data_IF_133893347264
#
_entry.id   IF_133893347264
#
_cell.length_a   1.000
_cell.length_b   1.000
_cell.length_c   1.000
_cell.angle_alpha   90.00
_cell.angle_beta   90.00
_cell.angle_gamma   90.00
#
_symmetry.space_group_name_H-M   'P 1'
#
loop_
_entity.id
_entity.type
_entity.pdbx_description
1 polymer ?
#
# COMPACT_ATOMS: atom_id res chain seq x y z
N UNK A 1 31.48 8.94 5.66
CA UNK A 1 30.63 9.13 5.06
C UNK A 1 29.81 10.43 5.57
N UNK A 2 29.16 11.13 4.06
CA UNK A 2 28.41 12.12 4.30
C UNK A 2 26.96 12.11 4.88
N UNK A 3 26.54 12.27 6.11
CA UNK A 3 25.17 11.59 6.68
C UNK A 3 23.98 12.66 6.05
N UNK A 4 22.31 12.47 6.13
CA UNK A 4 21.43 12.91 5.07
C UNK A 4 21.56 14.43 5.88
N UNK A 5 21.81 15.34 4.34
CA UNK A 5 21.63 16.54 4.58
C UNK A 5 19.95 17.22 4.40
N UNK A 6 19.79 18.31 4.33
CA UNK A 6 18.30 19.43 3.50
C UNK A 6 18.54 19.33 1.88
N UNK A 7 19.89 19.63 1.75
CA UNK A 7 20.14 19.61 -0.02
C UNK A 7 20.22 18.14 -0.30
N UNK A 8 20.03 16.82 0.17
CA UNK A 8 19.71 15.37 -0.73
C UNK A 8 18.27 15.32 -0.34
N UNK A 9 17.86 15.76 0.50
CA UNK A 9 16.47 15.85 0.79
C UNK A 9 15.41 16.48 -0.22
N UNK A 10 15.58 17.42 -0.81
CA UNK A 10 15.87 18.99 -1.57
C UNK A 10 16.00 17.74 -3.19
N UNK A 11 17.11 17.52 -3.27
CA UNK A 11 16.92 16.43 -4.47
C UNK A 11 16.41 15.32 -4.86
N UNK A 12 16.13 14.66 -3.55
CA UNK A 12 14.64 13.46 -3.87
C UNK A 12 13.72 14.26 -3.74
N UNK A 13 13.13 15.43 -3.17
CA UNK A 13 11.89 16.06 -3.68
C UNK A 13 11.80 16.19 -5.42
N UNK A 14 13.21 16.26 -6.26
CA UNK A 14 13.24 16.76 -7.40
C UNK A 14 13.23 18.11 -7.23
N UNK A 15 14.10 19.10 -6.43
CA UNK A 15 13.76 20.15 -6.28
C UNK A 15 12.69 21.36 -5.79
N UNK A 16 11.64 20.35 -5.75
CA UNK A 16 10.11 20.77 -5.87
C UNK A 16 9.92 21.29 -3.89
N UNK A 17 9.83 22.19 -3.61
CA UNK A 17 9.59 22.86 -2.57
C UNK A 17 8.42 22.33 -1.63
N UNK A 18 7.22 22.44 -1.73
CA UNK A 18 6.10 21.60 -2.01
C UNK A 18 6.44 19.74 -1.83
N UNK A 19 7.06 20.00 -2.17
CA UNK A 19 7.48 18.23 -2.08
C UNK A 19 8.22 17.35 -1.14
N UNK A 20 9.02 18.86 -0.27
CA UNK A 20 10.04 18.34 0.84
C UNK A 20 9.86 17.49 2.04
N UNK A 21 8.44 17.83 2.31
CA UNK A 21 7.92 17.22 3.80
C UNK A 21 7.52 15.31 3.00
N UNK A 22 7.33 15.44 1.96
CA UNK A 22 6.52 14.45 1.39
C UNK A 22 8.02 13.28 1.06
N UNK A 23 9.00 14.28 0.59
CA UNK A 23 10.54 13.61 0.55
C UNK A 23 11.08 13.23 1.89
N UNK A 24 10.96 13.95 2.89
CA UNK A 24 11.47 13.85 4.08
C UNK A 24 11.25 12.47 4.77
N UNK A 25 9.76 12.48 4.55
CA UNK A 25 9.11 11.74 5.57
C UNK A 25 8.90 9.78 4.53
N UNK A 26 9.08 10.27 3.17
CA UNK A 26 9.80 8.85 2.77
C UNK A 26 11.15 8.40 2.88
N UNK A 27 12.31 9.31 3.11
CA UNK A 27 13.33 8.62 4.04
C UNK A 27 13.15 7.87 5.51
N UNK A 28 12.27 8.94 6.47
CA UNK A 28 12.01 8.30 7.78
C UNK A 28 11.57 7.55 7.63
N UNK A 29 10.81 7.21 6.57
CA UNK A 29 10.28 5.49 6.78
C UNK A 29 11.06 4.87 6.37
N UNK A 30 12.09 4.76 5.26
CA UNK A 30 13.28 3.98 4.74
C UNK A 30 13.99 3.30 6.16
N UNK A 31 14.01 4.15 6.77
CA UNK A 31 15.25 4.29 8.41
C UNK A 31 14.40 3.44 9.20
N UNK A 32 12.83 3.70 9.34
CA UNK A 32 11.90 2.84 10.33
C UNK A 32 11.88 1.11 9.65
N UNK A 33 11.85 0.95 8.26
CA UNK A 33 11.30 0.22 7.21
C UNK A 33 12.75 -0.60 8.10
N UNK A 34 13.87 -0.01 8.20
CA UNK A 34 15.33 -0.73 8.28
C UNK A 34 15.41 -1.13 9.68
N UNK A 35 14.61 -0.43 10.68
CA UNK A 35 14.96 -0.75 12.21
C UNK A 35 13.91 -1.78 12.12
N UNK A 36 12.62 -2.00 11.41
CA UNK A 36 11.33 -3.15 11.66
C UNK A 36 11.57 -4.04 11.22
N UNK A 37 13.07 -3.92 9.87
CA UNK A 37 13.54 -5.57 9.30
C UNK A 37 14.47 -6.20 10.26
N UNK A 38 15.16 -5.44 11.39
CA UNK A 38 15.55 -6.30 12.33
C UNK A 38 15.15 -7.06 13.29
N UNK A 39 13.56 -7.07 13.21
CA UNK A 39 12.93 -7.75 14.07
C UNK A 39 12.11 -9.10 13.95
N UNK A 40 12.00 -10.03 14.59
CA UNK A 40 11.54 -11.24 14.48
C UNK A 40 10.23 -11.49 13.59
N UNK A 41 9.31 -9.89 13.82
CA UNK A 41 7.73 -10.23 13.33
C UNK A 41 8.27 -10.11 11.83
N UNK A 42 8.94 -9.62 10.91
CA UNK A 42 9.24 -9.81 9.43
C UNK A 42 9.46 -11.28 9.33
N UNK A 43 10.42 -12.16 9.98
CA UNK A 43 10.76 -13.00 9.52
C UNK A 43 9.93 -14.38 9.06
N UNK A 44 8.83 -14.25 10.16
CA UNK A 44 7.64 -15.47 10.31
C UNK A 44 6.49 -15.36 9.39
N UNK A 45 6.66 -14.34 8.52
CA UNK A 45 5.64 -13.83 7.91
C UNK A 45 4.66 -13.23 8.55
N UNK A 46 4.37 -13.13 10.08
CA UNK A 46 3.22 -12.69 10.74
C UNK A 46 3.28 -11.06 10.65
N UNK A 47 4.22 -10.18 9.85
CA UNK A 47 3.97 -8.80 9.65
C UNK A 47 4.36 -8.65 8.24
N UNK A 48 3.28 -8.40 7.44
CA UNK A 48 3.94 -8.31 5.79
C UNK A 48 3.30 -7.18 5.69
N UNK A 49 4.71 -6.16 4.82
CA UNK A 49 4.53 -4.96 4.52
C UNK A 49 3.56 -4.90 2.61
N UNK A 50 2.77 -3.64 3.29
CA UNK A 50 1.44 -3.69 1.69
C UNK A 50 1.06 -2.14 1.26
N UNK A 51 0.06 -1.66 0.70
CA UNK A 51 -0.38 -0.37 0.59
C UNK A 51 0.61 0.33 -0.66
N UNK A 52 0.50 1.28 -0.67
CA UNK A 52 1.50 2.50 -1.73
C UNK A 52 2.69 2.43 -1.04
N UNK A 53 3.42 2.47 -0.08
CA UNK A 53 4.32 2.55 0.25
C UNK A 53 5.29 1.42 -0.28
N UNK A 54 4.76 0.45 0.15
CA UNK A 54 5.67 -1.01 -0.45
C UNK A 54 5.55 -0.92 -2.16
N UNK A 55 4.59 -0.47 -2.52
CA UNK A 55 4.65 -0.26 -4.07
C UNK A 55 6.03 0.51 -4.15
N UNK A 56 5.91 2.00 -3.92
CA UNK A 56 6.64 2.71 -4.37
C UNK A 56 8.14 2.02 -3.70
N UNK A 57 8.43 1.75 -2.54
CA UNK A 57 9.85 1.12 -1.92
C UNK A 57 10.23 0.20 -2.58
N UNK A 58 9.33 -0.99 -3.02
CA UNK A 58 9.99 -2.43 -3.56
C UNK A 58 9.96 -2.30 -5.04
N UNK A 59 8.67 -1.62 -5.67
CA UNK A 59 8.41 -1.79 -7.11
C UNK A 59 8.33 -0.87 -8.04
N UNK A 60 8.52 0.30 -7.19
CA UNK A 60 8.11 1.44 -8.54
C UNK A 60 9.34 1.96 -8.22
N UNK A 61 10.02 2.85 -7.13
CA UNK A 61 10.97 3.50 -6.56
C UNK A 61 10.65 4.89 -6.87
N UNK A 62 11.51 5.73 -8.32
CA UNK A 62 11.60 6.76 -8.60
C UNK A 62 10.06 7.66 -9.42
N UNK A 63 9.25 6.40 -9.88
CA UNK A 63 8.32 6.47 -10.59
C UNK A 63 6.82 6.26 -9.70
N UNK A 64 7.45 5.79 -8.42
CA UNK A 64 6.01 5.85 -7.38
C UNK A 64 5.57 7.12 -7.04
N UNK A 65 4.72 7.69 -6.20
CA UNK A 65 4.27 8.73 -5.71
C UNK A 65 4.79 8.40 -4.60
N UNK A 66 5.33 9.58 -3.89
CA UNK A 66 5.22 9.37 -2.45
C UNK A 66 4.12 9.43 -1.65
N UNK A 67 3.97 8.49 -0.75
CA UNK A 67 2.94 7.84 0.20
C UNK A 67 3.38 8.34 1.55
N UNK A 68 2.16 8.40 2.27
CA UNK A 68 2.40 8.98 3.70
C UNK A 68 2.33 8.32 4.86
N UNK A 69 1.65 6.63 4.45
CA UNK A 69 1.30 5.85 5.01
C UNK A 69 2.20 4.27 4.95
N UNK A 70 2.26 4.19 6.08
CA UNK A 70 2.62 2.58 6.54
C UNK A 70 1.73 1.68 6.73
N UNK A 71 1.55 0.76 5.72
CA UNK A 71 0.09 -0.16 5.97
C UNK A 71 1.10 -1.61 5.84
N UNK A 72 0.71 -2.22 7.00
CA UNK A 72 0.51 -4.08 7.53
C UNK A 72 -0.12 -4.77 7.07
N UNK A 73 -0.06 -6.22 6.82
CA UNK A 73 -0.99 -7.26 7.25
C UNK A 73 -0.22 -7.49 8.47
N UNK A 74 -0.90 -8.01 9.19
CA UNK A 74 -0.86 -8.36 10.68
C UNK A 74 -2.20 -8.92 11.32
N UNK A 75 -2.47 -10.36 11.27
CA UNK A 75 -3.43 -10.87 11.77
C UNK A 75 -3.73 -10.73 13.38
N UNK A 76 -2.16 -11.18 13.57
CA UNK A 76 -2.22 -11.13 15.52
C UNK A 76 -2.18 -9.63 15.80
N UNK A 77 -3.05 -9.89 17.41
CA UNK A 77 -3.01 -7.80 18.01
C UNK A 77 -1.53 -8.00 18.54
N UNK A 78 -1.13 -9.25 18.88
CA UNK A 78 0.34 -8.56 19.82
C UNK A 78 1.16 -8.58 19.15
N UNK A 79 1.59 -9.04 17.60
CA UNK A 79 2.49 -8.16 16.77
C UNK A 79 2.07 -6.98 16.69
N UNK A 80 0.99 -6.47 16.59
CA UNK A 80 0.80 -4.91 16.30
C UNK A 80 0.92 -4.00 17.51
N UNK A 81 1.03 -4.47 18.67
CA UNK A 81 1.38 -4.06 20.14
C UNK A 81 2.80 -3.81 20.09
N UNK A 82 3.46 -4.73 19.87
CA UNK A 82 5.23 -5.32 19.56
C UNK A 82 5.51 -4.15 18.59
N UNK A 83 5.16 -4.12 17.79
CA UNK A 83 5.47 -3.10 16.25
C UNK A 83 5.52 -2.01 17.13
N UNK A 84 3.93 -1.71 17.29
CA UNK A 84 3.92 -0.13 18.08
C UNK A 84 4.87 0.16 19.24
N UNK A 85 5.19 -0.75 20.34
CA UNK A 85 6.14 -0.55 21.24
C UNK A 85 7.64 -0.53 20.90
N UNK A 86 7.95 -1.26 19.96
CA UNK A 86 9.27 -0.95 19.08
C UNK A 86 9.48 0.44 18.45
N UNK A 87 8.22 1.15 17.82
CA UNK A 87 7.58 2.54 16.94
C UNK A 87 8.58 3.36 18.29
N UNK A 88 7.50 3.59 19.14
CA UNK A 88 7.75 4.16 20.03
C UNK A 88 8.83 4.34 20.95
N UNK A 89 9.17 6.20 20.82
CA UNK A 89 10.51 6.38 21.07
C UNK A 89 11.65 5.54 20.36
N UNK A 90 11.48 5.05 19.33
CA UNK A 90 12.60 4.33 18.54
C UNK A 90 13.42 6.24 17.62
N UNK A 91 15.01 5.95 17.87
CA UNK A 91 15.99 6.36 16.86
C UNK A 91 16.64 5.44 16.41
N UNK A 92 16.63 6.07 14.96
CA UNK A 92 17.45 5.30 13.70
C UNK A 92 17.69 6.96 12.88
N UNK A 93 19.12 6.88 12.49
CA UNK A 93 19.76 7.99 11.74
C UNK A 93 19.08 8.96 11.28
N UNK A 94 19.32 9.64 13.15
CA UNK A 94 18.79 10.73 13.19
C UNK A 94 17.44 11.09 13.13
N UNK A 95 16.57 10.64 13.01
CA UNK A 95 15.48 10.47 12.97
C UNK A 95 14.68 9.84 14.48
N UNK A 96 13.54 10.50 14.86
CA UNK A 96 12.89 9.66 16.48
C UNK A 96 11.37 9.64 16.15
N UNK A 97 11.14 8.67 16.56
CA UNK A 97 9.86 8.15 15.67
C UNK A 97 8.77 7.94 17.04
N UNK A 98 7.37 8.06 17.06
CA UNK A 98 6.29 8.03 18.05
C UNK A 98 5.42 7.62 17.24
N UNK A 99 4.19 6.69 18.24
CA UNK A 99 2.86 6.47 17.65
C UNK A 99 1.75 6.85 19.00
N UNK A 100 0.49 7.19 18.52
CA UNK A 100 -0.57 7.53 19.06
C UNK A 100 -1.87 6.73 18.45
N UNK A 101 -2.30 6.31 19.25
CA UNK A 101 -3.82 5.53 18.72
C UNK A 101 -4.78 6.47 18.54
N UNK A 102 -5.12 6.37 16.95
CA UNK A 102 -6.27 7.37 17.00
C UNK A 102 -7.09 6.84 16.47
N UNK A 103 -7.75 5.17 16.97
CA UNK A 103 -8.95 4.48 16.95
C UNK A 103 -8.98 3.19 18.22
N UNK A 104 -10.11 3.41 18.92
CA UNK A 104 -10.03 2.47 19.81
C UNK A 104 -9.87 0.95 19.40
N UNK A 105 -9.34 0.51 18.36
CA UNK A 105 -9.19 -0.82 17.51
C UNK A 105 -7.66 -1.40 17.73
N UNK A 106 -6.63 -0.41 18.22
CA UNK A 106 -5.63 -0.86 18.37
C UNK A 106 -4.95 -0.87 17.52
N UNK A 107 -5.46 -0.48 15.58
CA UNK A 107 -4.65 -0.80 14.43
C UNK A 107 -4.56 0.14 13.51
N UNK A 108 -5.12 1.52 14.14
CA UNK A 108 -5.02 2.82 13.64
C UNK A 108 -3.96 4.05 14.64
N UNK A 109 -2.76 4.20 14.35
CA UNK A 109 -1.92 4.68 14.78
C UNK A 109 -1.24 6.08 13.89
N UNK A 110 -1.46 7.24 14.43
CA UNK A 110 -0.83 8.41 14.01
C UNK A 110 0.68 8.42 14.23
N UNK A 111 1.49 8.15 13.21
CA UNK A 111 3.38 7.88 13.20
C UNK A 111 3.67 9.56 13.04
N UNK A 112 4.65 9.66 14.17
CA UNK A 112 5.54 10.89 14.55
C UNK A 112 6.87 10.68 13.99
N UNK A 113 7.30 11.71 13.32
CA UNK A 113 8.47 11.73 12.53
C UNK A 113 9.23 12.99 13.16
N UNK A 114 10.46 13.11 14.03
CA UNK A 114 11.28 14.46 14.20
C UNK A 114 12.75 13.89 13.30
N UNK A 115 13.51 14.54 13.12
CA UNK A 115 14.88 14.35 12.54
C UNK A 115 15.78 15.56 13.32
N UNK A 116 16.57 15.44 14.07
CA UNK A 116 17.38 15.86 15.00
C UNK A 116 18.41 17.41 14.01
N UNK A 117 18.22 17.42 12.82
CA UNK A 117 19.06 18.57 11.96
C UNK A 117 17.90 19.06 10.65
N UNK A 118 17.07 18.11 10.56
CA UNK A 118 16.17 18.28 9.14
C UNK A 118 14.76 18.97 9.66
N UNK A 119 14.13 18.55 10.60
CA UNK A 119 12.94 19.12 11.30
C UNK A 119 12.23 17.38 11.43
N UNK A 120 10.91 18.59 11.42
CA UNK A 120 9.40 17.75 11.09
C UNK A 120 9.03 17.95 9.69
N UNK A 121 8.68 16.56 9.34
CA UNK A 121 7.86 16.93 8.11
C UNK A 121 6.19 16.99 8.40
N UNK A 122 5.72 18.35 7.72
CA UNK A 122 4.55 18.72 7.99
C UNK A 122 3.28 17.89 7.30
N UNK A 123 3.56 16.48 7.30
CA UNK A 123 2.69 15.79 6.97
C UNK A 123 2.16 14.65 7.71
N UNK A 124 0.70 14.60 7.93
CA UNK A 124 0.10 13.35 8.93
C UNK A 124 0.42 11.85 8.65
N UNK A 125 1.54 10.96 8.79
CA UNK A 125 1.51 10.20 8.49
C UNK A 125 0.78 8.72 9.31
N UNK A 126 0.38 8.24 9.02
CA UNK A 126 -0.12 6.60 9.80
C UNK A 126 0.81 5.42 9.68
N UNK A 127 -0.13 4.38 10.43
CA UNK A 127 0.76 3.01 10.85
C UNK A 127 -0.43 2.34 10.80
N UNK A 128 -0.89 1.74 9.98
CA UNK A 128 -2.06 0.60 9.44
C UNK A 128 -1.67 -0.73 9.86
N UNK A 129 -2.74 -1.84 10.38
CA UNK A 129 -2.70 -3.42 10.44
C UNK A 129 -3.42 -3.42 10.38
N UNK A 130 -4.09 -4.16 8.99
CA UNK A 130 -5.18 -5.03 8.70
C UNK A 130 -5.21 -6.26 9.04
N UNK A 131 -6.16 -6.33 9.66
CA UNK A 131 -6.69 -8.21 10.38
C UNK A 131 -6.65 -9.10 9.61
N UNK A 132 -7.05 -9.03 8.18
CA UNK A 132 -7.48 -9.84 7.34
C UNK A 132 -6.36 -10.73 6.70
N UNK A 133 -5.97 -12.45 7.06
CA UNK A 133 -4.87 -12.42 6.40
C UNK A 133 -4.82 -12.09 5.23
N UNK A 134 -3.77 -12.16 4.38
CA UNK A 134 -3.33 -12.16 3.01
C UNK A 134 -3.96 -13.35 2.41
N UNK A 135 -4.72 -13.46 1.09
CA UNK A 135 -4.33 -14.26 0.57
C UNK A 135 -3.49 -15.30 -0.37
N UNK A 136 -2.34 -14.63 -0.57
CA UNK A 136 -1.25 -15.48 -1.42
C UNK A 136 -0.10 -15.07 0.10
N UNK A 137 0.76 -16.40 -0.92
CA UNK A 137 2.17 -15.94 0.10
C UNK A 137 2.66 -14.97 0.19
N UNK A 138 3.39 -14.23 0.78
CA UNK A 138 4.15 -12.72 1.12
C UNK A 138 5.53 -13.07 -0.14
N UNK A 139 5.94 -11.94 -0.86
CA UNK A 139 7.32 -12.07 -1.71
C UNK A 139 8.13 -11.68 -0.56
N UNK A 140 9.55 -11.97 -0.58
CA UNK A 140 10.64 -11.51 -0.10
C UNK A 140 11.21 -9.83 -1.01
N UNK A 141 11.61 -8.75 -0.93
CA UNK A 141 11.50 -8.01 -1.58
C UNK A 141 12.52 -6.93 -1.37
N UNK A 142 13.43 -6.68 -2.00
CA UNK A 142 14.65 -6.09 -1.43
C UNK A 142 14.04 -4.22 -1.59
N UNK A 143 14.52 -3.27 -1.41
CA UNK A 143 14.26 -1.78 -1.71
C UNK A 143 14.49 -1.46 -3.33
N UNK A 144 14.12 -0.95 -4.19
CA UNK A 144 14.43 -0.21 -5.19
C UNK A 144 15.58 0.77 -5.21
N UNK A 145 16.53 0.71 -5.03
CA UNK A 145 18.38 1.83 -5.55
C UNK A 145 17.78 2.82 -5.59
N UNK A 146 17.51 4.35 -4.38
CA UNK A 146 17.65 5.66 -5.21
C UNK A 146 18.83 5.92 -4.85
N UNK A 147 19.12 7.67 -5.55
CA UNK A 147 20.40 7.87 -5.09
C UNK A 147 20.46 8.50 -3.50
N UNK A 148 19.06 8.89 -3.15
CA UNK A 148 19.03 9.37 -1.55
C UNK A 148 20.19 8.67 -0.98
N UNK A 149 19.55 6.71 -1.17
CA UNK A 149 19.97 5.76 -0.02
C UNK A 149 21.94 5.77 -0.37
N UNK A 150 22.88 6.49 -0.71
CA UNK A 150 23.98 6.19 -0.41
C UNK A 150 24.28 7.30 0.53
N UNK A 151 23.38 8.05 1.07
CA UNK A 151 23.84 8.93 2.69
C UNK A 151 23.17 7.94 3.36
N UNK A 152 22.81 7.16 3.34
CA UNK A 152 22.31 6.09 4.51
C UNK A 152 23.44 5.58 5.50
N UNK A 153 23.75 5.12 6.81
CA UNK A 153 24.44 4.25 6.74
C UNK A 153 24.29 3.13 7.25
N UNK A 154 23.18 2.05 6.80
CA UNK A 154 22.97 1.27 6.32
C UNK A 154 22.46 0.56 5.27
N UNK A 155 22.32 -0.64 5.13
CA UNK A 155 22.02 -1.54 3.84
C UNK A 155 20.84 -1.47 3.70
N UNK A 156 20.17 -1.53 2.72
CA UNK A 156 18.41 -1.42 2.09
C UNK A 156 17.75 -3.17 2.52
N UNK A 157 16.72 -2.76 3.19
CA UNK A 157 15.97 -3.90 3.65
C UNK A 157 15.13 -4.52 3.17
N UNK A 158 15.66 -6.09 3.05
CA UNK A 158 14.73 -6.61 1.90
C UNK A 158 13.51 -7.45 3.35
N UNK A 159 12.44 -7.16 2.82
CA UNK A 159 10.76 -7.18 3.77
C UNK A 159 10.17 -8.47 3.04
N UNK A 160 9.29 -9.11 3.33
CA UNK A 160 7.86 -9.47 3.04
C UNK A 160 7.09 -8.46 2.82
N UNK A 161 6.61 -8.51 1.22
CA UNK A 161 5.39 -7.62 0.76
C UNK A 161 4.46 -8.60 0.62
N UNK A 162 3.06 -7.70 0.24
CA UNK A 162 2.05 -8.26 -0.40
C UNK A 162 2.84 -8.47 -1.60
N UNK A 163 2.23 -9.80 -2.48
CA UNK A 163 2.53 -10.17 -3.93
C UNK A 163 1.58 -9.34 -4.60
N UNK A 164 2.51 -9.22 -5.96
CA UNK A 164 2.12 -8.18 -6.63
C UNK A 164 0.34 -8.44 -6.84
N UNK A 165 -0.01 -9.51 -7.70
CA UNK A 165 -1.28 -9.86 -8.08
C UNK A 165 -2.31 -9.65 -6.97
N UNK A 166 -2.33 -9.99 -5.57
CA UNK A 166 -2.68 -9.52 -4.46
C UNK A 166 -3.09 -8.50 -3.91
N UNK A 167 -1.72 -6.86 -4.24
CA UNK A 167 -1.73 -6.03 -4.63
C UNK A 167 -2.33 -5.03 -5.45
N UNK A 168 -2.37 -5.48 -6.57
CA UNK A 168 -3.33 -5.34 -7.80
C UNK A 168 -5.04 -5.48 -7.50
N UNK A 169 -5.36 -6.48 -6.89
CA UNK A 169 -6.89 -6.69 -6.60
C UNK A 169 -7.12 -6.11 -5.43
N UNK A 170 -6.40 -5.45 -4.20
CA UNK A 170 -6.57 -4.95 -3.71
C UNK A 170 -7.15 -3.41 -4.26
N UNK A 171 -5.94 -2.87 -4.97
CA UNK A 171 -6.46 -1.61 -5.69
C UNK A 171 -7.81 -1.81 -6.25
N UNK A 172 -7.73 -3.34 -6.97
CA UNK A 172 -9.12 -2.61 -7.74
C UNK A 172 -10.35 -2.57 -6.72
N UNK A 173 -10.44 -3.74 -5.69
CA UNK A 173 -10.87 -3.63 -4.58
C UNK A 173 -11.60 -2.23 -4.03
N UNK A 174 -10.51 -1.49 -3.40
CA UNK A 174 -10.92 -0.25 -2.90
C UNK A 174 -10.82 0.93 -3.94
N UNK A 175 -10.71 0.93 -5.21
CA UNK A 175 -10.79 1.45 -6.24
C UNK A 175 -12.44 1.68 -6.98
N UNK A 176 -12.81 0.41 -7.18
CA UNK A 176 -14.30 0.06 -6.88
C UNK A 176 -15.16 0.92 -6.03
N UNK A 177 -15.16 0.65 -4.62
CA UNK A 177 -15.81 1.34 -3.31
C UNK A 177 -15.37 3.27 -3.57
N UNK A 178 -13.88 3.43 -3.50
CA UNK A 178 -13.87 5.30 -3.85
C UNK A 178 -12.71 5.33 -4.76
N UNK A 179 -13.43 6.03 -5.98
CA UNK A 179 -12.17 6.55 -6.89
C UNK A 179 -11.43 8.00 -6.21
N UNK A 180 -10.31 7.16 -5.78
CA UNK A 180 -9.19 7.88 -5.65
C UNK A 180 -7.93 8.34 -6.31
N UNK A 181 -7.63 9.43 -6.65
CA UNK A 181 -6.84 9.39 -7.96
C UNK A 181 -5.45 8.72 -7.74
N UNK A 182 -5.26 8.38 -6.63
CA UNK A 182 -4.02 8.00 -6.25
C UNK A 182 -3.80 6.68 -6.36
N UNK A 183 -5.20 6.19 -6.14
CA UNK A 183 -5.46 3.86 -6.31
C UNK A 183 -5.47 4.00 -8.58
N UNK A 184 -5.53 5.25 -8.64
CA UNK A 184 -6.21 5.18 -10.31
C UNK A 184 -4.61 5.52 -11.03
N UNK A 185 -3.70 6.13 -9.92
CA UNK A 185 -2.01 6.15 -10.22
C UNK A 185 -1.34 5.08 -10.31
N UNK A 186 -1.53 3.95 -9.07
CA UNK A 186 -1.21 2.91 -8.39
C UNK A 186 -1.42 1.76 -9.69
N UNK A 187 -3.26 1.86 -9.92
CA UNK A 187 -3.80 0.81 -11.15
C UNK A 187 -2.87 0.96 -12.54
N UNK A 188 -3.00 2.19 -12.60
CA UNK A 188 -2.50 2.48 -14.45
C UNK A 188 -0.61 2.09 -14.26
N UNK A 189 0.19 1.75 -12.87
CA UNK A 189 1.22 0.70 -13.32
C UNK A 189 1.43 -0.06 -13.16
N UNK A 190 0.45 -1.06 -12.79
CA UNK A 190 -0.11 -2.33 -12.88
C UNK A 190 -0.96 -2.71 -14.02
N UNK A 191 -1.31 -1.66 -14.77
CA UNK A 191 -1.71 -1.88 -16.20
C UNK A 191 -0.89 -1.98 -16.97
N UNK A 192 0.13 -1.53 -16.52
CA UNK A 192 1.56 -1.10 -17.82
C UNK A 192 2.79 -2.73 -17.24
N UNK A 193 2.20 -3.74 -16.63
CA UNK A 193 3.00 -5.07 -16.11
C UNK A 193 2.48 -5.88 -17.14
N UNK A 194 3.18 -7.08 -17.27
CA UNK A 194 2.26 -8.56 -17.31
C UNK A 194 1.67 -8.99 -15.64
N UNK A 195 0.52 -9.48 -15.85
CA UNK A 195 0.19 -9.94 -14.64
C UNK A 195 -1.03 -11.36 -15.07
N UNK A 196 -0.77 -11.86 -14.01
CA UNK A 196 -1.83 -13.62 -13.65
C UNK A 196 -3.27 -12.92 -13.83
N UNK A 197 -4.17 -12.48 -14.98
CA UNK A 197 -5.60 -11.95 -14.88
C UNK A 197 -6.43 -12.65 -14.72
N UNK A 198 -6.76 -14.13 -14.27
CA UNK A 198 -7.60 -15.47 -14.19
C UNK A 198 -7.54 -15.13 -12.40
N UNK A 199 -5.81 -15.00 -11.99
CA UNK A 199 -5.63 -14.82 -9.89
C UNK A 199 -5.99 -12.94 -10.21
N UNK A 200 -5.51 -12.75 -10.22
CA UNK A 200 -6.20 -10.91 -10.00
C UNK A 200 -7.79 -10.72 -10.11
N UNK A 201 -8.41 -11.32 -10.83
CA UNK A 201 -9.71 -11.72 -11.09
C UNK A 201 -10.45 -12.14 -9.77
N UNK A 202 -9.64 -13.11 -10.11
CA UNK A 202 -10.46 -14.10 -8.65
C UNK A 202 -10.09 -13.67 -7.76
N UNK A 203 -8.89 -12.72 -6.81
CA UNK A 203 -8.57 -12.33 -5.75
C UNK A 203 -9.17 -10.92 -5.76
N UNK A 204 -9.56 -10.32 -7.21
CA UNK A 204 -10.46 -9.04 -6.73
C UNK A 204 -12.09 -9.51 -6.07
N UNK A 205 -12.44 -10.54 -6.68
CA UNK A 205 -13.63 -11.05 -6.18
C UNK A 205 -13.81 -11.71 -5.11
N UNK A 206 -12.71 -12.11 -4.51
CA UNK A 206 -12.44 -12.40 -2.93
C UNK A 206 -12.22 -11.51 -2.07
N UNK A 207 -11.48 -10.41 -2.38
CA UNK A 207 -11.15 -9.10 -1.69
C UNK A 207 -13.04 -8.29 -1.73
N UNK A 208 -13.15 -8.22 -2.92
CA UNK A 208 -14.71 -7.47 -2.61
C UNK A 208 -15.41 -8.12 -1.74
N UNK A 209 -16.03 -9.99 -1.71
CA UNK A 209 -17.02 -10.34 -1.10
C UNK A 209 -16.06 -10.13 0.46
N UNK A 210 -15.15 -10.15 0.80
CA UNK A 210 -14.45 -9.63 2.38
C UNK A 210 -14.78 -8.37 2.67
N UNK A 211 -14.72 -7.64 1.93
CA UNK A 211 -14.90 -5.98 2.14
C UNK A 211 -16.48 -5.57 2.55
N UNK A 212 -17.41 -6.45 1.52
CA UNK A 212 -18.70 -6.43 1.51
C UNK A 212 -19.29 -6.51 2.45
N UNK A 213 -19.27 -8.42 2.82
CA UNK A 213 -19.42 -9.36 3.92
C UNK A 213 -19.12 -9.35 5.00
N UNK A 214 -17.59 -9.08 5.16
CA UNK A 214 -17.05 -8.83 6.98
C UNK A 214 -16.93 -7.59 7.63
N UNK A 215 -16.72 -6.39 6.35
CA UNK A 215 -15.86 -5.40 6.79
C UNK A 215 -17.68 -4.30 7.05
N UNK A 216 -18.34 -5.00 6.06
CA UNK A 216 -19.39 -4.19 5.65
C UNK A 216 -19.76 -3.04 5.02
N UNK A 217 -18.49 -3.15 3.94
CA UNK A 217 -17.99 -1.78 2.63
C UNK A 217 -18.20 -2.00 1.55
N UNK A 218 -18.84 -1.10 1.00
CA UNK A 218 -19.24 -0.77 -0.62
C UNK A 218 -20.88 -1.88 -0.92
N UNK A 219 -21.32 -1.86 -2.06
CA UNK A 219 -22.79 -2.10 -2.40
C UNK A 219 -22.44 -3.37 -2.60
N UNK A 220 -23.52 -4.09 -2.93
CA UNK A 220 -23.77 -5.74 -3.25
C UNK A 220 -24.21 -5.31 -4.77
N UNK A 221 -24.63 -6.29 -5.23
CA UNK A 221 -23.40 -6.88 -5.40
C UNK A 221 -22.44 -6.51 -6.14
N UNK A 222 -21.27 -7.23 -6.61
CA UNK A 222 -19.82 -6.76 -6.93
C UNK A 222 -20.34 -6.60 -8.48
N UNK A 223 -19.82 -4.97 -8.87
CA UNK A 223 -20.60 -4.67 -10.33
C UNK A 223 -18.91 -4.35 -10.81
N UNK A 224 -18.80 -4.90 -11.87
CA UNK A 224 -17.95 -4.52 -13.20
C UNK A 224 -17.37 -3.32 -13.76
N UNK A 225 -18.47 -2.46 -13.47
CA UNK A 225 -18.95 -1.14 -14.09
C UNK A 225 -18.17 -0.34 -12.76
N UNK A 226 -18.04 -0.45 -11.72
CA UNK A 226 -17.80 0.08 -10.46
C UNK A 226 -16.14 0.02 -10.69
N UNK A 227 -15.60 -0.85 -11.47
CA UNK A 227 -13.99 -0.60 -11.74
C UNK A 227 -13.85 -0.12 -13.30
N UNK A 228 -14.35 -0.49 -14.51
CA UNK A 228 -14.68 0.16 -16.11
C UNK A 228 -15.36 1.00 -16.15
N UNK A 229 -15.91 1.73 -15.17
CA UNK A 229 -17.11 3.06 -15.55
C UNK A 229 -16.00 4.06 -16.28
N UNK A 230 -16.75 4.77 -17.57
CA UNK A 230 -15.43 5.70 -18.07
C UNK A 230 -15.95 7.01 -16.53
N UNK A 231 -14.81 7.71 -16.30
CA UNK A 231 -15.02 8.83 -15.22
C UNK A 231 -14.01 10.20 -15.95
N UNK A 232 -14.54 10.87 -15.45
CA UNK A 232 -13.58 12.45 -15.91
C UNK A 232 -12.87 12.51 -14.71
N UNK A 233 -11.98 13.61 -14.57
CA UNK A 233 -10.95 14.10 -13.85
C UNK A 233 -11.54 15.15 -12.21
N UNK A 234 -13.33 15.34 -12.81
CA UNK A 234 -14.19 15.76 -11.93
C UNK A 234 -14.50 14.75 -10.71
N UNK A 235 -14.51 13.20 -10.84
CA UNK A 235 -15.20 12.01 -10.30
C UNK A 235 -13.67 11.94 -9.66
N UNK A 236 -12.93 12.37 -9.47
CA UNK A 236 -11.36 12.20 -8.55
C UNK A 236 -11.56 13.38 -7.36
N UNK A 237 -11.33 13.04 -5.95
CA UNK A 237 -10.96 14.22 -5.58
C UNK A 237 -9.40 14.68 -5.61
N UNK A 238 -9.41 16.06 -5.56
CA UNK A 238 -7.75 16.56 -6.51
C UNK A 238 -6.38 16.44 -5.24
N UNK A 239 -7.02 16.33 -4.20
CA UNK A 239 -5.57 16.24 -3.23
C UNK A 239 -5.54 14.88 -2.69
N UNK A 240 -6.17 13.46 -3.40
CA UNK A 240 -6.23 12.19 -3.12
C UNK A 240 -4.92 11.49 -3.73
N UNK A 241 -4.54 12.45 -4.64
CA UNK A 241 -3.10 12.01 -5.59
C UNK A 241 -1.85 11.74 -4.95
N UNK A 242 -1.67 12.73 -3.74
CA UNK A 242 -0.54 12.59 -3.40
C UNK A 242 0.73 13.43 -3.94
N UNK A 243 1.60 13.43 -3.57
CA UNK A 243 2.99 14.33 -4.69
C UNK A 243 3.28 13.24 -5.33
N UNK A 244 3.72 13.57 -7.09
CA UNK A 244 3.69 12.87 -7.70
C UNK A 244 5.26 13.69 -8.44
N UNK A 245 6.34 12.54 -8.81
CA UNK A 245 7.41 12.43 -9.34
C UNK A 245 7.41 13.13 -11.06
N UNK A 246 6.31 12.69 -11.30
CA UNK A 246 5.78 12.84 -12.71
C UNK A 246 4.11 13.81 -12.85
N UNK A 247 4.08 14.27 -14.35
CA UNK A 247 2.98 15.42 -14.76
C UNK A 247 2.03 14.32 -14.31
N UNK A 248 0.60 14.87 -13.92
CA UNK A 248 -0.55 14.39 -14.00
C UNK A 248 -0.93 13.93 -15.69
N UNK A 249 -1.79 12.61 -15.72
CA UNK A 249 -2.12 12.25 -16.83
C UNK A 249 -3.46 11.82 -16.46
N UNK A 250 -4.39 11.89 -16.03
CA UNK A 250 -5.57 11.12 -15.84
C UNK A 250 -6.24 10.68 -16.50
N UNK A 251 -6.86 11.54 -17.86
CA UNK A 251 -7.62 10.65 -18.60
C UNK A 251 -6.84 9.79 -19.27
N UNK A 252 -5.40 9.58 -19.83
CA UNK A 252 -4.56 8.64 -19.98
C UNK A 252 -4.46 7.45 -19.29
N UNK A 253 -4.28 7.53 -18.00
CA UNK A 253 -4.36 6.84 -16.89
C UNK A 253 -5.68 5.96 -16.77
N UNK A 254 -6.65 6.65 -16.98
CA UNK A 254 -8.29 5.75 -16.48
C UNK A 254 -8.65 5.47 -17.68
N UNK A 255 -8.52 5.51 -19.41
CA UNK A 255 -8.62 5.00 -20.39
C UNK A 255 -7.33 3.62 -20.49
N UNK A 256 -6.40 4.04 -20.16
CA UNK A 256 -5.55 2.73 -19.95
C UNK A 256 -5.42 1.41 -18.60
N UNK A 257 -6.12 1.81 -17.65
CA UNK A 257 -6.58 1.45 -16.85
C UNK A 257 -8.02 -0.04 -16.92
N UNK A 258 -9.30 1.41 -17.80
CA UNK A 258 -10.50 0.96 -18.32
C UNK A 258 -9.97 -0.59 -19.35
N UNK A 259 -9.22 -0.26 -20.24
CA UNK A 259 -8.91 -1.04 -21.21
C UNK A 259 -8.35 -1.85 -20.59
N UNK A 260 -6.65 -2.15 -20.20
CA UNK A 260 -6.12 -3.10 -18.90
C UNK A 260 -6.92 -4.45 -18.37
N UNK A 261 -7.78 -3.93 -17.27
CA UNK A 261 -8.96 -4.57 -16.78
C UNK A 261 -9.97 -5.39 -17.09
N UNK A 262 -10.41 -4.77 -18.78
CA UNK A 262 -11.74 -5.21 -19.07
C UNK A 262 -11.67 -6.81 -18.94
N UNK A 263 -10.51 -7.53 -18.60
CA UNK A 263 -10.46 -8.87 -18.11
C UNK A 263 -11.79 -9.36 -17.07
N UNK A 264 -12.07 -8.28 -16.38
CA UNK A 264 -12.94 -8.02 -14.92
C UNK A 264 -14.24 -8.79 -15.06
N UNK A 265 -14.95 -8.78 -16.48
CA UNK A 265 -15.69 -9.21 -17.06
C UNK A 265 -15.73 -10.88 -17.07
N UNK A 266 -15.10 -11.90 -17.55
CA UNK A 266 -14.78 -12.76 -17.46
C UNK A 266 -14.68 -13.94 -16.70
N UNK A 267 -15.74 -13.65 -15.48
CA UNK A 267 -16.44 -14.17 -14.08
C UNK A 267 -16.67 -15.83 -14.75
N UNK A 268 -15.82 -16.54 -14.04
CA UNK A 268 -16.42 -17.84 -14.19
C UNK A 268 -17.38 -18.11 -12.53
N UNK A 269 -17.95 -19.47 -13.03
CA UNK A 269 -18.93 -19.39 -12.53
C UNK A 269 -18.99 -19.88 -10.82
N UNK A 270 -17.40 -19.56 -10.27
CA UNK A 270 -17.60 -19.74 -8.74
C UNK A 270 -17.83 -18.25 -8.88
N UNK A 271 -16.80 -17.13 -9.36
CA UNK A 271 -16.60 -15.89 -9.25
C UNK A 271 -17.85 -15.22 -9.40
N UNK A 272 -18.80 -15.41 -9.99
CA UNK A 272 -19.92 -15.13 -10.24
C UNK A 272 -20.97 -15.24 -9.39
N UNK A 273 -20.98 -16.65 -8.87
CA UNK A 273 -21.76 -17.02 -7.48
C UNK A 273 -21.20 -15.52 -6.12
N UNK A 274 -20.03 -15.50 -6.21
CA UNK A 274 -18.94 -15.44 -4.90
C UNK A 274 -19.42 -13.31 -5.31
N UNK A 275 -19.45 -13.12 -6.85
CA UNK A 275 -19.78 -11.52 -6.70
C UNK A 275 -21.41 -10.96 -6.13
N UNK A 276 -21.94 -11.89 -6.07
CA UNK A 276 -23.45 -11.80 -5.27
C UNK A 276 -23.22 -11.31 -4.12
N UNK A 277 -21.76 -11.27 -2.99
CA UNK A 277 -21.62 -10.82 -1.80
C UNK A 277 -22.91 -11.56 -0.77
N UNK A 278 -23.04 -12.96 -1.20
CA UNK A 278 -24.15 -13.38 -0.14
C UNK A 278 -23.07 -13.95 0.79
N UNK A 279 -23.30 -13.93 1.91
CA UNK A 279 -23.04 -14.95 3.36
C UNK A 279 -23.30 -16.31 2.91
N UNK A 280 -24.61 -17.01 2.17
CA UNK A 280 -24.14 -18.19 2.13
C UNK A 280 -23.13 -19.10 1.51
N UNK A 281 -22.36 -18.54 0.59
CA UNK A 281 -21.26 -18.63 0.40
C UNK A 281 -19.96 -18.40 1.02
N UNK A 282 -20.26 -18.48 2.15
CA UNK A 282 -19.01 -18.09 3.19
C UNK A 282 -17.83 -19.15 3.39
N UNK A 283 -18.58 -20.36 3.18
CA UNK A 283 -17.24 -21.99 2.92
C UNK A 283 -16.97 -21.83 1.27
N UNK A 284 -17.58 -21.80 0.48
CA UNK A 284 -16.79 -21.74 -1.07
C UNK A 284 -15.91 -20.92 -0.94
N UNK A 285 -15.94 -19.42 -0.28
CA UNK A 285 -14.87 -18.49 -0.74
C UNK A 285 -14.24 -18.51 0.88
N UNK A 286 -13.88 -19.36 1.83
CA UNK A 286 -12.85 -19.70 2.67
C UNK A 286 -11.92 -20.72 2.32
N UNK A 287 -12.61 -21.56 1.49
CA UNK A 287 -12.20 -22.81 0.96
C UNK A 287 -11.23 -22.38 -0.35
N UNK A 288 -11.72 -21.56 -0.98
CA UNK A 288 -11.03 -20.65 -1.88
C UNK A 288 -9.50 -20.05 -1.55
N UNK A 289 -9.83 -19.56 -0.61
CA UNK A 289 -8.93 -18.52 -0.11
C UNK A 289 -8.07 -19.25 0.39
N UNK A 290 -8.38 -20.96 1.16
CA UNK A 290 -7.26 -21.53 1.68
C UNK A 290 -6.35 -22.63 0.62
N UNK A 291 -7.09 -23.06 -0.47
CA UNK A 291 -6.82 -23.31 -1.58
C UNK A 291 -5.13 -21.93 -2.00
N UNK A 292 -5.88 -20.54 -2.32
CA UNK A 292 -4.65 -19.63 -2.73
C UNK A 292 -3.42 -19.39 -1.55
N UNK A 293 -3.51 -19.99 -0.42
CA UNK A 293 -2.53 -19.67 0.47
C UNK A 293 -1.73 -20.85 0.68
N UNK A 294 -1.80 -21.86 0.34
CA UNK A 294 -1.20 -23.55 0.01
C UNK A 294 -0.18 -23.66 -0.75
#
# INVERSE_FOLDING_TARGET
>A
MAGLTRALVARHALGRAEAYDAALLDVAQDHLLYLLSQTVQFGDNRLVFKGGTSLRKCRLGNVGRFSTDLDFSAPDDEVVLEVCVLIDGARVGGFEFGVQSTRGDGRHWQLRVRHTELGEPRIVASVEFARRPLALPSELLAFIQLPIHKAYGFGLPTLPVVAEAEACAEKLARYRRVALARDLYDLNHFASRTIDEPLVRRLWVLKVWGDVVDDRRGTRPLRVEDVLAARSEHDFQPDSIGVLTRPVAMAAWEARVRKRFAFLTDLDADEQRWAACDERHRREVENALAVLRS
#
